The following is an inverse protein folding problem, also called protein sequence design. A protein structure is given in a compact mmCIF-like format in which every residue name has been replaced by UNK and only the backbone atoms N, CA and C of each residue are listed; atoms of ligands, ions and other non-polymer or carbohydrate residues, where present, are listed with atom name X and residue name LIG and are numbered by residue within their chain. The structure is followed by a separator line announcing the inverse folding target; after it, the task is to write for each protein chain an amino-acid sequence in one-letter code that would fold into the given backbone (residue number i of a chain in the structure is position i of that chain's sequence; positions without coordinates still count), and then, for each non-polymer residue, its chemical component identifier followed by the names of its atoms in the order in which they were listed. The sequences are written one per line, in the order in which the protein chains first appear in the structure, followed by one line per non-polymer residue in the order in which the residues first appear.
data_IF_788305179563
#
_entry.id   IF_788305179563
#
_cell.length_a   1.000
_cell.length_b   1.000
_cell.length_c   1.000
_cell.angle_alpha   90.00
_cell.angle_beta   90.00
_cell.angle_gamma   90.00
#
_symmetry.space_group_name_H-M   'P 1'
#
loop_
_entity.id
_entity.type
_entity.pdbx_description
1 polymer ?
#
# COMPACT_ATOMS: atom_id res chain seq x y z
N UNK A 1 0.99 -12.47 -7.26
CA UNK A 1 0.77 -11.29 -8.28
C UNK A 1 1.15 -10.31 -8.34
N UNK A 2 1.35 -9.17 -9.41
CA UNK A 2 2.51 -8.50 -9.46
C UNK A 2 1.88 -7.06 -10.17
N UNK A 3 1.68 -5.79 -9.95
CA UNK A 3 1.16 -4.89 -10.70
C UNK A 3 2.18 -3.98 -10.75
N UNK A 4 1.61 -2.95 -12.02
CA UNK A 4 2.74 -1.98 -12.56
C UNK A 4 1.97 -0.51 -12.75
N UNK A 5 2.94 0.09 -11.94
CA UNK A 5 2.37 1.79 -12.84
C UNK A 5 2.90 2.90 -13.25
N UNK A 6 2.81 3.85 -13.80
CA UNK A 6 4.05 4.65 -14.47
C UNK A 6 5.52 4.64 -13.74
N UNK A 7 5.34 4.50 -12.91
CA UNK A 7 6.73 4.61 -11.93
C UNK A 7 7.45 4.01 -11.16
N UNK A 8 6.26 2.79 -10.21
CA UNK A 8 6.24 1.76 -9.31
C UNK A 8 6.23 0.65 -10.20
N UNK A 9 6.68 -0.56 -9.42
CA UNK A 9 6.35 -1.85 -9.41
C UNK A 9 5.93 -2.00 -8.08
N UNK A 10 4.90 -3.35 -7.62
CA UNK A 10 4.38 -3.43 -6.63
C UNK A 10 4.43 -4.90 -6.60
N UNK A 11 4.98 -5.88 -5.90
CA UNK A 11 5.35 -7.24 -5.90
C UNK A 11 5.62 -8.06 -4.37
N UNK A 12 5.05 -8.88 -4.46
CA UNK A 12 5.22 -9.60 -2.92
C UNK A 12 6.64 -9.64 -2.72
N UNK A 13 6.59 -9.44 -1.19
CA UNK A 13 8.11 -9.46 -0.57
C UNK A 13 8.65 -10.77 -0.93
N UNK A 14 10.11 -10.95 -1.15
CA UNK A 14 11.01 -12.04 -0.71
C UNK A 14 11.92 -11.93 0.54
N UNK A 15 12.88 -13.13 0.75
CA UNK A 15 13.34 -13.31 1.99
C UNK A 15 14.51 -12.48 1.64
N UNK A 16 15.26 -12.29 0.46
CA UNK A 16 16.45 -11.65 -0.08
C UNK A 16 16.13 -10.04 -0.31
N UNK A 17 14.71 -9.57 -0.04
CA UNK A 17 14.34 -8.47 0.19
C UNK A 17 14.76 -7.81 1.67
N UNK A 18 15.32 -8.61 2.73
CA UNK A 18 15.29 -8.28 4.05
C UNK A 18 16.20 -6.94 4.38
N UNK A 19 17.75 -7.31 4.26
CA UNK A 19 18.11 -6.20 3.73
C UNK A 19 17.67 -4.63 3.46
N UNK A 20 17.18 -4.58 2.50
CA UNK A 20 16.79 -3.59 1.70
C UNK A 20 15.50 -2.79 2.38
N UNK A 21 14.42 -4.06 3.13
CA UNK A 21 13.13 -3.64 3.99
C UNK A 21 13.85 -3.02 4.97
N UNK A 22 15.01 -3.41 6.09
CA UNK A 22 15.49 -2.90 7.09
C UNK A 22 15.69 -1.88 6.76
N UNK A 23 16.28 -1.53 6.00
CA UNK A 23 17.36 -0.23 5.55
C UNK A 23 16.16 0.79 5.23
N UNK A 24 14.88 0.59 4.33
CA UNK A 24 13.76 0.79 4.57
C UNK A 24 12.56 1.96 5.30
N UNK A 25 12.52 0.90 5.98
CA UNK A 25 11.64 1.01 7.54
C UNK A 25 12.24 1.45 8.40
N UNK A 26 13.63 1.26 8.47
CA UNK A 26 14.44 1.08 9.74
C UNK A 26 14.71 2.76 10.26
N UNK A 27 14.00 3.98 9.84
CA UNK A 27 13.79 5.00 10.71
C UNK A 27 12.97 5.06 11.76
N UNK A 28 12.94 5.66 12.61
CA UNK A 28 11.78 6.16 13.66
C UNK A 28 10.67 6.68 13.20
N UNK A 29 11.24 7.78 12.18
CA UNK A 29 10.33 8.52 12.06
C UNK A 29 8.88 7.92 10.38
N UNK A 30 9.40 6.52 10.44
CA UNK A 30 8.93 5.90 9.55
C UNK A 30 7.70 4.76 10.63
N UNK A 31 8.56 4.19 11.26
CA UNK A 31 7.98 3.24 12.06
C UNK A 31 7.26 3.58 12.69
N UNK A 32 7.44 4.29 13.63
CA UNK A 32 5.95 5.14 14.56
C UNK A 32 5.15 5.56 14.05
N UNK A 33 4.55 5.24 12.57
CA UNK A 33 3.35 5.04 11.88
C UNK A 33 3.19 4.21 11.68
N UNK A 34 3.49 3.14 11.66
CA UNK A 34 2.67 1.56 11.92
C UNK A 34 2.35 1.22 12.97
N UNK A 35 1.31 0.20 13.00
CA UNK A 35 1.26 -0.33 14.07
C UNK A 35 1.86 -1.59 14.41
N UNK A 36 1.97 -2.64 13.76
CA UNK A 36 2.56 -3.55 13.68
C UNK A 36 3.89 -3.91 14.07
N UNK A 37 4.95 -2.94 13.24
CA UNK A 37 6.31 -2.67 13.18
C UNK A 37 7.17 -2.04 14.29
N UNK A 38 7.83 -3.14 14.85
CA UNK A 38 8.31 -2.84 16.24
C UNK A 38 9.77 -1.75 16.02
N UNK A 39 9.88 -0.76 17.10
CA UNK A 39 10.94 -0.23 17.03
C UNK A 39 12.30 -0.97 18.42
N UNK A 40 13.60 -0.76 17.75
CA UNK A 40 14.69 -0.65 16.37
C UNK A 40 13.77 -1.89 15.35
N UNK A 41 13.79 -1.56 13.76
CA UNK A 41 13.32 -2.72 12.96
C UNK A 41 14.97 -2.49 12.51
N UNK A 42 14.88 -3.93 12.47
CA UNK A 42 16.18 -4.32 11.59
C UNK A 42 16.46 -5.59 10.73
N UNK A 43 17.61 -6.27 10.68
CA UNK A 43 17.03 -7.47 9.50
C UNK A 43 16.40 -8.66 9.58
N UNK A 44 16.30 -8.99 10.99
CA UNK A 44 16.18 -10.06 11.87
C UNK A 44 14.45 -9.86 11.53
N UNK A 45 13.77 -8.37 11.88
CA UNK A 45 12.11 -8.35 12.05
C UNK A 45 11.57 -8.46 10.40
N UNK A 46 13.00 -7.64 9.59
CA UNK A 46 12.56 -8.01 8.01
C UNK A 46 11.86 -9.36 7.75
N UNK A 47 13.81 -10.57 7.96
CA UNK A 47 13.03 -11.70 7.46
C UNK A 47 12.00 -12.34 8.45
N UNK A 48 11.55 -12.32 9.41
CA UNK A 48 10.05 -12.28 10.07
C UNK A 48 9.16 -11.88 9.43
N UNK A 49 8.91 -10.63 8.94
CA UNK A 49 8.11 -10.62 8.12
C UNK A 49 8.34 -10.88 6.81
N UNK A 50 8.78 -10.88 6.19
CA UNK A 50 8.82 -12.00 5.13
C UNK A 50 8.85 -13.05 4.80
N UNK A 51 8.80 -13.94 5.78
CA UNK A 51 8.75 -15.09 5.93
C UNK A 51 6.96 -15.52 6.43
N UNK A 52 6.18 -14.55 6.46
CA UNK A 52 4.84 -14.79 6.98
C UNK A 52 4.40 -14.94 5.71
N UNK A 53 3.36 -16.21 5.68
CA UNK A 53 2.56 -16.64 4.48
C UNK A 53 1.41 -15.22 3.81
N UNK A 54 1.58 -15.14 2.59
CA UNK A 54 0.39 -14.26 2.60
C UNK A 54 -0.64 -14.79 1.88
N UNK A 55 -1.70 -14.38 2.10
CA UNK A 55 -3.14 -14.87 2.54
C UNK A 55 -3.74 -14.19 0.72
N UNK A 56 -4.16 -14.75 -0.16
CA UNK A 56 -4.35 -14.64 -1.49
C UNK A 56 -6.03 -13.48 -1.17
N UNK A 57 -6.43 -13.64 0.07
CA UNK A 57 -7.23 -12.64 0.04
C UNK A 57 -7.01 -11.13 0.70
N UNK A 58 -6.00 -11.26 1.20
CA UNK A 58 -5.10 -10.27 1.48
C UNK A 58 -3.69 -9.64 0.90
N UNK A 59 -4.35 -8.77 -0.04
CA UNK A 59 -2.97 -8.77 -1.13
C UNK A 59 -1.68 -8.01 -0.17
N UNK A 60 -0.58 -7.92 0.15
CA UNK A 60 0.56 -7.47 0.36
C UNK A 60 1.75 -6.96 -0.45
N UNK A 61 2.08 -5.91 -0.86
CA UNK A 61 3.14 -5.80 -1.68
C UNK A 61 4.65 -4.81 -1.01
N UNK A 62 5.82 -5.46 -1.22
CA UNK A 62 7.09 -4.25 -1.56
C UNK A 62 6.64 -3.52 -2.67
N UNK A 63 6.69 -1.95 -2.38
CA UNK A 63 6.75 -1.14 -3.27
C UNK A 63 8.24 -0.62 -4.25
N UNK A 64 8.41 -0.59 -5.35
CA UNK A 64 9.97 -0.64 -6.25
C UNK A 64 9.47 0.77 -6.78
N UNK A 65 10.49 1.76 -6.95
CA UNK A 65 10.64 2.80 -7.84
C UNK A 65 11.49 2.38 -8.62
N UNK A 66 10.73 2.23 -10.41
CA UNK A 66 11.33 2.03 -11.65
C UNK A 66 11.69 3.21 -11.85
N UNK A 67 12.99 3.26 -11.40
CA UNK A 67 13.74 4.71 -12.09
C UNK A 67 15.22 4.17 -12.80
N UNK A 68 15.43 4.75 -13.63
CA UNK A 68 16.63 4.08 -14.76
C UNK A 68 17.86 3.53 -13.86
N UNK A 69 17.69 2.08 -13.96
CA UNK A 69 18.83 1.55 -13.02
C UNK A 69 18.12 0.21 -12.48
N UNK A 70 18.82 -0.55 -11.37
CA UNK A 70 17.74 -1.30 -10.70
C UNK A 70 16.50 -0.83 -10.06
N UNK A 71 15.78 -1.32 -9.75
CA UNK A 71 14.29 -0.86 -8.83
C UNK A 71 14.90 -0.82 -7.67
N UNK A 72 14.40 0.16 -6.96
CA UNK A 72 14.42 1.08 -4.82
C UNK A 72 13.65 0.34 -4.74
N UNK A 73 13.90 -0.42 -3.26
CA UNK A 73 12.47 -0.38 -2.75
C UNK A 73 12.26 1.22 -2.02
N UNK A 74 11.00 1.37 -2.17
CA UNK A 74 10.71 3.00 -1.80
C UNK A 74 9.30 2.65 -0.80
N UNK A 75 9.10 1.59 -0.68
CA UNK A 75 7.75 1.55 0.61
C UNK A 75 6.90 -0.39 0.88
N UNK A 76 6.34 0.06 1.17
CA UNK A 76 4.91 -1.06 1.32
C UNK A 76 3.68 -0.73 1.77
N UNK A 77 2.78 -1.44 1.02
CA UNK A 77 1.17 -1.00 1.07
C UNK A 77 0.76 -2.98 0.67
N UNK A 78 -0.77 -2.83 1.88
CA UNK A 78 -1.47 -4.08 1.55
C UNK A 78 -3.01 -3.45 2.07
N UNK A 79 -3.38 -4.69 2.43
CA UNK A 79 -4.90 -4.53 2.95
C UNK A 79 -4.91 -6.25 4.10
N UNK A 80 -5.52 -5.83 5.01
CA UNK A 80 -5.37 -6.51 6.07
C UNK A 80 -6.49 -6.78 7.09
N UNK A 81 -6.60 -7.47 7.65
CA UNK A 81 -8.33 -7.27 9.11
C UNK A 81 -7.92 -5.98 9.89
N UNK A 82 -8.85 -5.50 9.92
CA UNK A 82 -8.71 -4.58 11.27
C UNK A 82 -9.06 -5.00 12.55
N UNK A 83 -9.22 -4.41 13.31
CA UNK A 83 -9.44 -4.34 14.54
C UNK A 83 -10.82 -5.09 14.49
N UNK A 84 -11.83 -4.66 14.19
CA UNK A 84 -13.68 -4.89 14.14
C UNK A 84 -13.67 -5.78 13.10
N UNK A 85 -13.06 -6.44 12.55
CA UNK A 85 -12.53 -7.79 11.70
C UNK A 85 -12.83 -7.21 10.26
N UNK A 86 -13.18 -6.14 9.98
CA UNK A 86 -13.52 -5.06 8.68
C UNK A 86 -11.33 -5.29 8.06
N UNK A 87 -11.86 -5.02 6.44
CA UNK A 87 -10.79 -5.30 5.79
C UNK A 87 -9.90 -3.36 5.98
N UNK A 88 -8.94 -3.73 6.09
CA UNK A 88 -7.88 -2.00 6.35
C UNK A 88 -6.74 -1.83 5.29
N UNK A 89 -7.06 -1.03 4.46
CA UNK A 89 -5.66 -0.76 4.03
C UNK A 89 -4.61 0.10 4.32
N UNK A 90 -3.63 -0.29 4.34
CA UNK A 90 -2.28 0.10 5.23
C UNK A 90 -1.05 0.34 3.87
N UNK A 91 -0.64 1.69 4.12
CA UNK A 91 1.11 1.78 3.24
C UNK A 91 1.69 2.53 4.30
N UNK A 92 3.00 2.47 3.41
CA UNK A 92 4.35 3.18 4.34
C UNK A 92 4.92 3.56 3.03
N UNK A 93 5.57 4.71 3.15
CA UNK A 93 7.13 5.44 2.47
C UNK A 93 8.38 5.36 2.90
N UNK A 94 9.54 4.86 2.42
CA UNK A 94 10.94 5.36 3.14
C UNK A 94 10.95 6.76 2.97
N UNK A 95 11.69 7.29 3.96
CA UNK A 95 11.27 8.54 4.44
C UNK A 95 12.30 9.80 3.12
N UNK A 96 13.01 9.15 2.47
CA UNK A 96 13.84 9.46 1.02
C UNK A 96 13.04 10.23 -0.08
N UNK A 97 11.61 9.35 -0.32
CA UNK A 97 10.60 9.63 -0.91
C UNK A 97 9.14 9.93 -0.85
N UNK A 98 9.16 10.87 0.57
CA UNK A 98 8.23 11.24 0.89
C UNK A 98 8.12 12.85 -0.17
N UNK A 99 6.82 12.93 -0.52
CA UNK A 99 6.43 13.88 -1.15
C UNK A 99 6.15 14.00 -2.31
N UNK A 100 6.84 12.69 -2.78
CA UNK A 100 6.90 12.33 -4.28
C UNK A 100 5.37 11.47 -4.82
N UNK A 101 4.45 11.47 -4.21
CA UNK A 101 3.11 11.04 -4.42
C UNK A 101 3.35 9.52 -4.43
N UNK A 102 4.83 8.81 -3.98
CA UNK A 102 4.45 7.36 -4.36
C UNK A 102 3.11 6.54 -3.52
N UNK A 103 3.37 7.07 -2.26
CA UNK A 103 1.97 6.44 -1.51
C UNK A 103 0.57 6.75 -2.45
N UNK A 104 0.35 7.30 -3.01
CA UNK A 104 -0.87 7.79 -3.73
C UNK A 104 -0.96 6.87 -4.54
N UNK A 105 -0.20 7.04 -5.47
CA UNK A 105 -0.02 5.92 -6.41
C UNK A 105 0.27 4.81 -6.40
N UNK A 106 0.70 3.92 -5.60
CA UNK A 106 0.68 2.82 -4.44
C UNK A 106 -0.57 2.45 -4.50
N UNK A 107 -1.24 3.69 -3.87
CA UNK A 107 -2.61 3.21 -3.10
C UNK A 107 -3.70 3.39 -4.27
N UNK A 108 -3.46 3.93 -5.33
CA UNK A 108 -4.63 3.99 -6.30
C UNK A 108 -4.81 2.58 -7.13
N UNK A 109 -3.60 1.89 -7.05
CA UNK A 109 -3.31 0.84 -7.26
C UNK A 109 -3.76 -0.59 -6.81
N UNK A 110 -3.45 -0.64 -5.51
CA UNK A 110 -3.89 -1.29 -4.39
C UNK A 110 -5.53 -1.16 -4.29
N UNK A 111 -6.37 -0.14 -4.44
CA UNK A 111 -8.16 0.17 -4.40
C UNK A 111 -8.42 -0.72 -6.21
N UNK A 112 -7.35 -0.58 -6.91
CA UNK A 112 -7.56 -1.00 -8.17
C UNK A 112 -7.86 -2.57 -8.11
N UNK A 113 -6.69 -3.53 -7.42
CA UNK A 113 -6.73 -4.74 -6.91
C UNK A 113 -7.70 -5.13 -6.33
N UNK A 114 -8.21 -4.57 -5.28
CA UNK A 114 -9.15 -4.31 -4.38
C UNK A 114 -10.11 -5.09 -5.11
N UNK A 115 -10.99 -3.90 -6.15
CA UNK A 115 -12.06 -4.24 -6.94
C UNK A 115 -12.27 -5.46 -7.42
N UNK A 116 -10.71 -5.45 -8.39
CA UNK A 116 -10.49 -6.50 -9.79
C UNK A 116 -10.86 -7.80 -8.74
N UNK A 117 -10.56 -8.20 -6.89
CA UNK A 117 -10.74 -8.96 -5.80
C UNK A 117 -11.88 -9.11 -5.46
N UNK A 118 -12.75 -8.28 -5.61
CA UNK A 118 -14.37 -8.14 -5.55
C UNK A 118 -14.34 -8.05 -3.57
N UNK A 119 -13.29 -7.48 -3.54
CA UNK A 119 -13.15 -7.18 -2.03
C UNK A 119 -14.23 -6.12 -1.48
N UNK A 120 -15.12 -6.31 -0.16
CA UNK A 120 -15.33 -4.99 0.31
C UNK A 120 -14.82 -4.10 0.75
N UNK A 121 -15.63 -2.78 0.86
CA UNK A 121 -15.23 -1.62 1.26
C UNK A 121 -14.04 -1.40 2.28
N UNK A 122 -12.71 -0.61 2.27
CA UNK A 122 -12.30 -0.64 2.63
C UNK A 122 -11.88 0.50 4.07
N UNK A 123 -11.78 0.15 5.25
CA UNK A 123 -11.61 1.06 6.44
C UNK A 123 -9.96 1.56 5.62
N UNK A 124 -9.30 2.36 6.70
CA UNK A 124 -7.93 2.68 6.74
C UNK A 124 -7.72 3.54 7.45
N UNK A 125 -6.86 4.10 8.21
CA UNK A 125 -6.61 5.11 9.67
C UNK A 125 -5.13 5.44 9.54
N UNK A 126 -4.98 6.81 10.18
CA UNK A 126 -4.28 7.40 10.32
C UNK A 126 -3.35 7.76 11.99
N UNK A 127 -2.53 7.56 12.26
CA UNK A 127 -2.30 8.37 13.72
C UNK A 127 -2.25 10.25 13.39
N UNK A 128 -2.97 10.76 14.51
CA UNK A 128 -3.28 12.19 14.74
C UNK A 128 -2.00 13.18 13.98
N UNK A 129 -1.48 12.97 14.88
CA UNK A 129 0.21 13.48 14.57
C UNK A 129 1.24 13.05 12.97
N UNK A 130 0.67 12.03 12.46
CA UNK A 130 0.89 11.60 10.85
C UNK A 130 -0.28 12.72 9.98
N UNK A 131 -0.57 13.93 9.63
CA UNK A 131 -1.37 14.76 8.68
C UNK A 131 -1.15 13.89 7.42
N UNK A 132 -0.11 13.63 7.06
CA UNK A 132 0.34 13.22 5.65
C UNK A 132 -0.07 12.59 5.37
N UNK A 133 -0.61 11.68 6.11
CA UNK A 133 -1.03 10.18 5.97
C UNK A 133 -3.19 10.52 5.31
N UNK A 134 -3.32 11.22 6.53
CA UNK A 134 -4.66 11.58 5.69
C UNK A 134 -4.81 12.58 4.85
N UNK A 135 -3.63 13.15 4.42
CA UNK A 135 -4.14 14.51 3.04
C UNK A 135 -3.80 12.51 2.32
N UNK A 136 -3.01 11.84 2.42
CA UNK A 136 -3.10 10.59 1.17
C UNK A 136 -4.64 9.93 0.89
N UNK A 137 -5.12 9.96 2.15
CA UNK A 137 -6.21 8.81 2.57
C UNK A 137 -7.34 9.48 1.39
N UNK A 138 -7.26 10.81 1.61
CA UNK A 138 -8.06 12.07 0.99
C UNK A 138 -8.41 11.84 -0.41
N UNK A 139 -7.42 11.90 -1.18
CA UNK A 139 -6.46 11.96 -2.36
C UNK A 139 -7.01 10.29 -2.67
N UNK A 140 -7.11 9.40 -2.40
CA UNK A 140 -7.49 8.00 -2.62
C UNK A 140 -9.06 7.70 -2.55
N UNK A 141 -9.79 8.73 -2.01
CA UNK A 141 -11.10 8.39 -2.19
C UNK A 141 -11.56 8.24 -0.70
N UNK A 142 -11.24 8.14 0.17
CA UNK A 142 -11.34 7.81 1.54
C UNK A 142 -11.61 9.12 2.40
N UNK A 143 -13.20 8.89 3.29
CA UNK A 143 -13.69 9.67 3.56
C UNK A 143 -13.20 10.00 5.30
N UNK A 144 -13.12 11.17 5.97
CA UNK A 144 -12.95 10.44 7.76
C UNK A 144 -14.37 9.98 8.32
N UNK A 145 -14.52 9.32 9.38
CA UNK A 145 -15.47 9.04 9.72
C UNK A 145 -15.59 9.93 11.31
N UNK A 146 -15.01 10.76 11.15
CA UNK A 146 -15.33 11.91 12.59
C UNK A 146 -14.56 11.04 13.15
N UNK A 147 -14.49 9.67 13.91
CA UNK A 147 -13.93 9.02 14.84
C UNK A 147 -12.45 8.83 15.19
N UNK A 148 -12.21 8.81 16.15
CA UNK A 148 -10.87 8.83 16.70
C UNK A 148 -10.88 7.74 17.71
N UNK A 149 -10.19 6.38 17.22
CA UNK A 149 -9.99 5.34 18.47
C UNK A 149 -8.67 5.21 18.96
N UNK A 150 -8.20 4.59 19.92
CA UNK A 150 -6.73 4.12 20.87
C UNK A 150 -6.11 3.36 19.96
N UNK A 151 -5.44 3.42 19.16
CA UNK A 151 -4.54 1.76 18.61
C UNK A 151 -3.79 2.08 18.80
N UNK A 152 -2.62 0.68 19.03
CA UNK A 152 -1.32 0.32 20.07
C UNK A 152 -0.90 0.13 19.18
N UNK A 153 0.56 0.82 19.36
CA UNK A 153 1.55 0.82 18.37
C UNK A 153 3.35 0.08 18.70
N UNK A 154 4.02 -0.67 18.17
CA UNK A 154 4.24 -1.67 18.79
C UNK A 154 6.17 -0.20 18.86
N UNK A 155 6.29 0.39 17.67
CA UNK A 155 7.27 0.97 17.70
C UNK A 155 6.97 2.31 18.63
N UNK A 156 5.88 2.40 19.38
CA UNK A 156 5.72 3.89 20.41
C UNK A 156 5.63 3.12 21.53
N UNK A 157 5.46 1.50 21.52
CA UNK A 157 5.39 1.17 22.78
C UNK A 157 4.02 1.70 23.77
N UNK A 158 2.93 1.65 23.03
CA UNK A 158 2.19 2.27 23.69
C UNK A 158 0.17 2.45 22.69
N UNK A 159 -0.75 3.27 23.21
CA UNK A 159 -1.24 3.14 22.06
C UNK A 159 -1.35 4.90 22.10
N UNK A 160 -2.17 5.39 20.86
CA UNK A 160 -1.85 6.17 20.30
C UNK A 160 -3.29 7.00 19.45
N UNK A 161 -3.95 8.16 19.12
CA UNK A 161 -4.78 8.48 18.83
C UNK A 161 -4.58 8.48 16.95
N UNK A 162 -5.76 7.56 16.58
CA UNK A 162 -6.20 6.86 14.99
C UNK A 162 -7.19 7.65 14.55
N UNK A 163 -6.96 8.69 13.89
CA UNK A 163 -8.26 8.98 12.64
C UNK A 163 -8.77 8.03 11.98
N UNK A 164 -9.93 7.33 12.24
CA UNK A 164 -10.84 6.06 11.22
C UNK A 164 -11.26 7.25 9.95
N UNK A 165 -10.99 6.13 8.62
CA UNK A 165 -11.16 6.78 7.50
C UNK A 165 -12.45 5.41 6.87
N UNK A 166 -12.84 5.63 6.11
CA UNK A 166 -13.89 4.53 4.92
C UNK A 166 -13.67 4.82 3.57
N UNK A 167 -13.96 3.65 2.48
CA UNK A 167 -13.61 4.08 1.21
C UNK A 167 -15.10 4.83 0.69
N UNK A 168 -15.07 5.82 0.01
CA UNK A 168 -15.94 6.56 -0.35
C UNK A 168 -17.03 6.10 -1.03
N UNK A 169 -18.31 6.20 -1.29
CA UNK A 169 -19.08 5.77 -2.86
C UNK A 169 -18.28 5.90 -3.97
N UNK A 170 -17.96 5.51 -5.26
CA UNK A 170 -17.60 5.48 -6.43
C UNK A 170 -18.52 6.69 -6.95
N UNK A 171 -19.87 6.55 -7.03
CA UNK A 171 -20.42 7.78 -7.41
C UNK A 171 -20.57 8.81 -7.30
N UNK A 172 -19.74 9.52 -6.20
CA UNK A 172 -19.95 10.79 -5.41
C UNK A 172 -19.18 11.79 -6.36
N UNK A 173 -18.35 11.50 -7.26
CA UNK A 173 -17.41 12.17 -7.28
C UNK A 173 -17.08 12.26 -9.30
N UNK A 174 -18.65 11.78 -10.19
CA UNK A 174 -18.65 12.19 -11.40
C UNK A 174 -18.59 13.58 -12.16
N UNK A 175 -17.64 14.33 -11.52
CA UNK A 175 -17.40 15.38 -12.27
C UNK A 175 -16.49 15.62 -12.98
N UNK A 176 -15.39 14.74 -13.01
CA UNK A 176 -14.19 14.48 -13.75
C UNK A 176 -14.82 13.79 -15.13
N UNK A 177 -14.39 14.83 -15.82
CA UNK A 177 -14.55 14.06 -17.65
C UNK A 177 -13.39 13.33 -18.05
N UNK A 178 -13.96 12.53 -18.84
CA UNK A 178 -13.47 11.12 -18.97
C UNK A 178 -11.96 11.56 -19.83
N UNK A 179 -10.59 11.96 -19.01
CA UNK A 179 -10.30 12.10 -20.45
C UNK A 179 -10.23 10.70 -21.60
N UNK A 180 -10.50 11.08 -22.98
CA UNK A 180 -10.41 9.66 -23.27
C UNK A 180 -8.83 9.46 -23.97
N UNK A 181 -8.49 8.02 -23.06
CA UNK A 181 -7.04 7.49 -23.40
C UNK A 181 -7.89 6.77 -24.68
N UNK A 182 -6.63 6.91 -26.06
CA UNK A 182 -7.12 6.32 -27.01
C UNK A 182 -5.85 4.50 -26.80
N UNK A 183 -6.69 4.10 -26.35
CA UNK A 183 -6.09 2.68 -26.31
C UNK A 183 -5.90 1.99 -27.66
N UNK A 184 -4.84 2.33 -28.32
CA UNK A 184 -4.49 1.30 -29.58
C UNK A 184 -4.35 -0.07 -28.90
N UNK A 185 -5.44 -0.72 -29.66
CA UNK A 185 -5.12 -2.34 -29.12
C UNK A 185 -4.39 -2.97 -30.46
N UNK A 186 -3.16 -3.44 -29.95
CA UNK A 186 -2.22 -3.95 -30.85
C UNK A 186 -2.63 -5.05 -30.90
N UNK A 187 -3.28 -6.27 -32.20
CA UNK A 187 -3.88 -7.00 -32.38
C UNK A 187 -2.84 -8.12 -32.07
N UNK A 188 -1.30 -7.82 -31.84
CA UNK A 188 -0.30 -8.99 -32.22
C UNK A 188 -0.05 -9.98 -30.55
N UNK A 189 -1.00 -9.41 -29.96
CA UNK A 189 -1.07 -10.04 -28.58
C UNK A 189 -1.90 -11.30 -28.69
N UNK A 190 -2.69 -11.80 -29.41
CA UNK A 190 -3.61 -13.16 -29.40
C UNK A 190 -2.85 -14.32 -29.60
N UNK A 191 -1.79 -13.85 -30.14
CA UNK A 191 -0.91 -15.10 -30.84
C UNK A 191 0.03 -15.99 -29.51
N UNK A 192 0.70 -15.13 -28.80
CA UNK A 192 1.74 -15.71 -27.98
C UNK A 192 0.90 -16.30 -27.18
N UNK A 193 -0.73 -16.48 -26.62
CA UNK A 193 -1.23 -17.20 -25.62
C UNK A 193 -1.45 -18.48 -26.29
N UNK A 194 -1.31 -19.10 -27.32
CA UNK A 194 -1.70 -20.32 -27.86
C UNK A 194 -0.77 -21.38 -27.65
N UNK A 195 0.80 -20.74 -28.04
CA UNK A 195 2.03 -21.49 -28.10
C UNK A 195 2.51 -22.05 -27.04
N UNK A 196 1.90 -22.04 -25.34
CA UNK A 196 2.15 -22.37 -24.04
C UNK A 196 1.51 -23.50 -23.47
N UNK A 197 0.34 -23.86 -24.37
CA UNK A 197 -0.43 -25.06 -23.90
C UNK A 197 -0.64 -25.89 -24.55
N UNK A 198 0.35 -26.53 -24.92
CA UNK A 198 0.68 -27.93 -25.47
C UNK A 198 1.93 -28.57 -25.13
#
# INVERSE_FOLDING_TARGET
MFARTERLLLRPGWQEDAPALARAIGEEAVVRNLATAPWPYGEAQAQEFLSKPIDPDQPRFLIFARTGGAPRLVGGCGISPGPEGELEMGYWIARPYWGLGFATEAGRQLLHIARAMNLPKLSAGHFLDNPASGAVLRKLGFRPTGKVAQRYSLARGGDAPCALFEEGDADADSTVTPMRSRIGVDEDFREDIRLMAA
#
